data_IF_788917316583
#
_entry.id   IF_788917316583
#
_cell.length_a   1.000
_cell.length_b   1.000
_cell.length_c   1.000
_cell.angle_alpha   90.00
_cell.angle_beta   90.00
_cell.angle_gamma   90.00
#
_symmetry.space_group_name_H-M   'P 1'
#
loop_
_entity.id
_entity.type
_entity.pdbx_description
1 polymer ?
#
# COMPACT_ATOMS: atom_id res chain seq x y z
N UNK A 1 51.24 53.70 54.21
CA UNK A 1 49.91 54.64 53.41
C UNK A 1 49.03 53.32 52.81
N UNK A 2 49.16 52.88 52.07
CA UNK A 2 48.06 51.91 51.30
C UNK A 2 47.91 50.44 52.32
N UNK A 3 48.30 50.00 52.59
CA UNK A 3 48.59 49.27 53.64
C UNK A 3 48.17 49.31 54.55
N UNK A 4 48.14 50.41 54.92
CA UNK A 4 47.63 51.40 56.66
C UNK A 4 46.30 51.46 56.46
N UNK A 5 46.20 52.33 55.07
CA UNK A 5 44.53 52.49 54.87
C UNK A 5 43.86 50.92 54.31
N UNK A 6 44.33 49.46 54.14
CA UNK A 6 43.55 48.19 53.89
C UNK A 6 43.47 48.19 55.71
N UNK A 7 44.12 47.87 56.69
CA UNK A 7 44.46 47.61 57.46
C UNK A 7 43.16 48.43 58.61
N UNK A 8 43.00 49.77 58.44
CA UNK A 8 42.23 50.87 58.72
C UNK A 8 40.55 50.50 58.45
N UNK A 9 40.34 49.66 57.30
CA UNK A 9 39.55 49.57 56.80
C UNK A 9 38.91 47.76 56.15
N UNK A 10 39.65 47.00 57.08
CA UNK A 10 39.28 45.48 56.72
C UNK A 10 38.31 45.29 57.46
N UNK A 11 37.40 45.53 57.66
CA UNK A 11 36.39 44.95 57.99
C UNK A 11 35.52 45.01 57.10
N UNK A 12 35.23 46.63 56.37
CA UNK A 12 34.24 46.62 55.47
C UNK A 12 34.78 45.99 54.05
N UNK A 13 36.05 45.54 54.02
CA UNK A 13 36.41 45.08 52.83
C UNK A 13 36.04 43.46 52.85
N UNK A 14 35.94 42.67 54.39
CA UNK A 14 35.74 41.75 54.38
C UNK A 14 34.33 41.36 54.33
N UNK A 15 33.70 42.52 54.82
CA UNK A 15 32.05 42.46 54.81
C UNK A 15 31.48 42.37 53.12
N UNK A 16 32.24 43.54 52.38
CA UNK A 16 31.85 43.56 51.02
C UNK A 16 32.14 42.05 50.27
N UNK A 17 33.07 41.80 50.46
CA UNK A 17 33.77 40.74 49.75
C UNK A 17 32.76 39.47 50.13
N UNK A 18 32.32 38.93 51.29
CA UNK A 18 31.26 37.97 51.74
C UNK A 18 29.69 38.47 51.04
N UNK A 19 29.38 39.28 50.58
CA UNK A 19 28.41 40.22 49.97
C UNK A 19 28.39 39.67 48.80
N UNK A 20 29.71 40.21 48.03
CA UNK A 20 29.68 39.70 46.56
C UNK A 20 29.29 38.05 46.14
N UNK A 21 30.13 37.60 47.03
CA UNK A 21 30.02 36.05 46.90
C UNK A 21 28.39 35.65 47.27
N UNK A 22 27.72 36.06 48.18
CA UNK A 22 26.19 35.68 48.57
C UNK A 22 25.67 36.05 47.24
N UNK A 23 26.09 37.49 46.54
CA UNK A 23 25.30 38.18 45.06
C UNK A 23 25.98 37.28 44.07
N UNK A 24 26.67 36.81 43.83
CA UNK A 24 27.28 35.60 42.96
C UNK A 24 26.59 34.26 42.86
N UNK A 25 26.16 33.80 43.69
CA UNK A 25 25.64 32.45 44.39
C UNK A 25 24.37 32.68 43.75
N UNK A 26 23.31 34.04 44.17
CA UNK A 26 22.24 33.97 43.97
C UNK A 26 21.78 33.86 42.89
N UNK A 27 22.82 34.90 41.90
CA UNK A 27 22.71 34.91 40.06
C UNK A 27 23.02 33.91 39.70
N UNK A 28 23.87 33.02 40.39
CA UNK A 28 24.31 31.60 39.68
C UNK A 28 22.72 30.99 39.72
N UNK A 29 21.98 31.08 40.82
CA UNK A 29 20.88 29.91 41.28
C UNK A 29 19.67 30.47 40.46
N UNK A 30 19.65 32.25 40.10
CA UNK A 30 18.69 32.46 39.20
C UNK A 30 18.82 32.24 38.00
N UNK A 31 19.74 32.07 37.72
CA UNK A 31 20.46 31.63 36.36
C UNK A 31 20.12 30.28 35.48
N UNK A 32 20.73 29.63 36.54
CA UNK A 32 20.21 28.06 36.59
C UNK A 32 18.70 27.60 36.23
N UNK A 33 18.57 28.18 37.97
CA UNK A 33 16.58 27.98 37.49
C UNK A 33 15.91 28.71 36.13
N UNK A 34 16.33 29.54 35.44
CA UNK A 34 15.95 30.18 34.08
C UNK A 34 16.64 29.30 33.08
N UNK A 35 17.50 28.84 33.15
CA UNK A 35 17.81 27.86 31.82
C UNK A 35 16.79 26.17 32.44
N UNK A 36 17.03 26.03 33.28
CA UNK A 36 16.09 24.39 34.02
C UNK A 36 14.72 25.11 32.84
N UNK A 37 13.94 25.99 33.78
CA UNK A 37 12.13 26.63 32.90
C UNK A 37 12.75 26.29 31.43
N UNK A 38 13.64 26.78 30.93
CA UNK A 38 13.61 26.84 29.32
C UNK A 38 14.01 25.51 28.74
N UNK A 39 14.52 24.91 29.28
CA UNK A 39 15.07 23.39 29.13
C UNK A 39 13.76 22.42 29.10
N UNK A 40 12.84 22.53 30.24
CA UNK A 40 11.83 21.89 30.44
C UNK A 40 11.16 22.28 29.46
N UNK A 41 10.29 23.01 29.47
CA UNK A 41 9.60 23.76 27.87
C UNK A 41 10.09 23.42 26.72
N UNK A 42 11.16 23.44 26.12
CA UNK A 42 11.47 23.16 25.10
C UNK A 42 11.67 21.62 24.87
N UNK A 43 11.45 21.21 25.63
CA UNK A 43 11.56 19.44 26.14
C UNK A 43 9.86 18.89 25.39
N UNK A 44 9.05 19.60 26.24
CA UNK A 44 7.58 19.75 26.24
C UNK A 44 7.37 19.53 25.50
N UNK A 45 8.00 20.84 24.56
CA UNK A 45 7.10 21.46 22.66
C UNK A 45 7.72 20.17 21.75
N UNK A 46 8.66 19.79 22.14
CA UNK A 46 9.25 18.54 21.35
C UNK A 46 8.20 17.13 21.08
N UNK A 47 8.06 17.36 22.76
CA UNK A 47 7.21 15.39 22.89
C UNK A 47 5.76 16.21 22.29
N UNK A 48 5.32 17.24 22.14
CA UNK A 48 3.65 17.73 21.74
C UNK A 48 4.24 17.37 19.75
N UNK A 49 5.28 18.14 19.26
CA UNK A 49 5.21 18.06 18.14
C UNK A 49 5.87 16.32 17.82
N UNK A 50 6.50 15.49 18.32
CA UNK A 50 6.59 14.01 18.26
C UNK A 50 5.37 13.59 18.42
N UNK A 51 4.21 14.00 19.32
CA UNK A 51 2.52 13.20 19.34
C UNK A 51 2.14 13.48 18.51
N UNK A 52 2.10 14.57 17.72
CA UNK A 52 1.42 15.49 17.00
C UNK A 52 1.79 14.48 16.00
N UNK A 53 2.90 14.15 15.30
CA UNK A 53 3.58 13.67 14.31
C UNK A 53 3.11 11.92 14.40
N UNK A 54 3.38 11.46 15.26
CA UNK A 54 2.99 10.10 15.42
C UNK A 54 1.50 9.76 15.60
N UNK A 55 0.37 10.50 15.71
CA UNK A 55 -0.65 10.60 15.70
C UNK A 55 -1.05 10.68 14.56
N UNK A 56 -0.50 11.51 13.69
CA UNK A 56 -1.10 11.96 11.83
C UNK A 56 -0.35 10.92 11.58
N UNK A 57 0.91 9.83 11.52
CA UNK A 57 1.12 9.09 10.67
C UNK A 57 0.01 7.84 11.16
N UNK A 58 0.09 7.81 12.27
CA UNK A 58 -1.16 6.67 12.38
C UNK A 58 -1.98 6.54 11.89
N UNK A 59 -3.08 7.90 11.62
CA UNK A 59 -3.92 8.26 11.34
C UNK A 59 -3.94 7.70 9.21
N UNK A 60 -2.69 8.16 8.86
CA UNK A 60 -2.02 8.05 7.57
C UNK A 60 -2.21 6.13 7.47
N UNK A 61 -1.39 5.87 8.02
CA UNK A 61 -1.61 4.38 8.35
C UNK A 61 -2.81 3.64 8.06
N UNK A 62 -3.67 4.30 9.15
CA UNK A 62 -4.91 3.21 9.11
C UNK A 62 -5.69 3.92 7.56
N UNK A 63 -5.45 5.04 7.33
CA UNK A 63 -5.79 5.04 5.88
C UNK A 63 -5.56 4.28 4.45
N UNK A 64 -4.39 4.08 5.04
CA UNK A 64 -3.49 3.38 3.71
C UNK A 64 -4.05 1.86 3.97
N UNK A 65 -4.57 1.14 4.90
CA UNK A 65 -4.84 -0.09 5.22
C UNK A 65 -6.38 -0.17 5.14
N UNK A 66 -7.40 1.18 5.39
CA UNK A 66 -8.34 0.63 4.61
C UNK A 66 -8.44 1.08 3.03
N UNK A 67 -7.57 1.63 2.08
CA UNK A 67 -7.38 1.71 0.53
C UNK A 67 -6.91 0.28 0.21
N UNK A 68 -5.99 -0.54 1.34
CA UNK A 68 -5.74 -1.57 0.92
C UNK A 68 -6.45 -2.74 0.77
N UNK A 69 -7.29 -2.75 1.75
CA UNK A 69 -8.66 -3.42 1.83
C UNK A 69 -9.36 -3.73 0.86
N UNK A 70 -9.72 -2.06 0.36
CA UNK A 70 -10.81 -2.14 -0.99
C UNK A 70 -10.34 -2.31 -2.00
N UNK A 71 -8.63 -2.06 -2.42
CA UNK A 71 -7.96 -2.70 -3.28
C UNK A 71 -7.78 -4.35 -3.61
N UNK A 72 -7.81 -4.98 -2.23
CA UNK A 72 -8.13 -6.49 -2.30
C UNK A 72 -9.48 -7.14 -2.94
N UNK A 73 -10.41 -6.11 -1.93
CA UNK A 73 -11.63 -6.78 -2.91
C UNK A 73 -11.99 -6.40 -4.27
N UNK A 74 -11.49 -5.39 -5.08
CA UNK A 74 -11.66 -5.09 -6.23
C UNK A 74 -10.69 -6.40 -6.87
N UNK A 75 -9.78 -6.42 -6.62
CA UNK A 75 -8.93 -6.97 -7.36
C UNK A 75 -10.08 -9.21 -7.20
N UNK A 76 -10.31 -9.28 -6.01
CA UNK A 76 -10.87 -10.50 -6.18
C UNK A 76 -11.99 -10.70 -6.92
N UNK A 77 -13.16 -9.82 -7.09
CA UNK A 77 -14.12 -9.69 -7.91
C UNK A 77 -13.55 -9.47 -9.50
N UNK A 78 -12.71 -9.15 -9.64
CA UNK A 78 -11.69 -9.20 -11.05
C UNK A 78 -11.84 -10.65 -11.73
N UNK A 79 -10.48 -11.31 -10.79
CA UNK A 79 -9.98 -12.29 -10.54
C UNK A 79 -11.61 -13.45 -11.10
N UNK A 80 -12.66 -12.99 -10.16
CA UNK A 80 -13.74 -13.89 -10.63
C UNK A 80 -14.65 -13.80 -11.68
N UNK A 81 -14.68 -12.66 -12.25
CA UNK A 81 -14.93 -11.99 -13.64
C UNK A 81 -13.82 -12.84 -14.72
N UNK A 82 -12.61 -13.20 -14.65
CA UNK A 82 -11.44 -13.49 -15.35
C UNK A 82 -11.61 -14.76 -15.38
N UNK A 83 -12.28 -16.13 -14.52
CA UNK A 83 -12.60 -16.92 -14.40
C UNK A 83 -13.84 -16.95 -15.02
N UNK A 84 -14.99 -16.76 -14.79
CA UNK A 84 -16.14 -16.43 -15.41
C UNK A 84 -15.87 -16.44 -17.14
N UNK A 85 -14.99 -15.32 -17.64
CA UNK A 85 -14.48 -15.11 -18.95
C UNK A 85 -13.80 -16.69 -19.60
N UNK A 86 -12.92 -16.76 -18.77
CA UNK A 86 -12.33 -18.03 -19.14
C UNK A 86 -13.06 -19.45 -19.58
N UNK A 87 -13.99 -19.49 -18.72
CA UNK A 87 -14.70 -20.77 -18.93
C UNK A 87 -15.68 -20.08 -20.34
N UNK A 88 -16.21 -19.25 -20.59
CA UNK A 88 -16.83 -18.31 -21.70
C UNK A 88 -16.17 -18.95 -22.77
N UNK A 89 -15.02 -17.95 -22.93
CA UNK A 89 -14.20 -18.31 -24.45
C UNK A 89 -13.98 -19.66 -24.34
N UNK A 90 -14.11 -20.41 -23.53
CA UNK A 90 -13.64 -22.06 -23.74
C UNK A 90 -15.22 -22.64 -24.37
N UNK A 91 -16.37 -22.03 -23.55
CA UNK A 91 -17.60 -22.86 -24.40
C UNK A 91 -17.95 -22.03 -25.62
N UNK A 92 -17.48 -21.13 -25.92
CA UNK A 92 -17.55 -20.56 -27.12
C UNK A 92 -16.65 -21.61 -28.40
N UNK A 93 -15.56 -21.56 -27.75
CA UNK A 93 -14.13 -22.19 -28.75
C UNK A 93 -15.09 -23.90 -29.06
N UNK A 94 -15.62 -24.44 -27.70
CA UNK A 94 -16.28 -25.65 -28.29
C UNK A 94 -17.48 -25.51 -29.53
N UNK A 95 -18.23 -24.69 -29.07
CA UNK A 95 -19.43 -24.48 -29.73
C UNK A 95 -19.11 -24.08 -31.61
N UNK A 96 -17.98 -23.07 -32.02
CA UNK A 96 -17.52 -23.06 -32.63
C UNK A 96 -16.63 -23.86 -33.65
N UNK A 97 -15.73 -24.67 -32.89
CA UNK A 97 -15.13 -25.79 -33.67
C UNK A 97 -16.52 -26.69 -34.15
N UNK A 98 -17.27 -27.14 -33.15
CA UNK A 98 -18.43 -27.94 -33.72
C UNK A 98 -19.19 -27.21 -34.80
N UNK A 99 -19.39 -26.51 -34.91
CA UNK A 99 -20.34 -25.54 -35.76
C UNK A 99 -19.36 -25.60 -36.92
N UNK A 100 -18.01 -25.79 -36.96
CA UNK A 100 -16.85 -25.21 -38.37
C UNK A 100 -16.80 -26.64 -38.75
N UNK A 101 -16.41 -27.71 -38.32
CA UNK A 101 -16.93 -29.38 -38.32
C UNK A 101 -18.30 -30.03 -39.36
N UNK A 102 -19.17 -28.92 -38.79
CA UNK A 102 -20.78 -29.00 -39.00
C UNK A 102 -20.97 -28.90 -40.48
N UNK A 103 -20.68 -27.28 -40.97
CA UNK A 103 -20.22 -26.76 -41.45
C UNK A 103 -19.71 -27.59 -43.00
N UNK A 104 -18.33 -27.91 -42.93
CA UNK A 104 -17.80 -28.39 -43.77
C UNK A 104 -18.06 -29.58 -44.10
N UNK A 105 -18.64 -30.80 -43.51
CA UNK A 105 -19.19 -31.86 -43.60
C UNK A 105 -20.41 -31.21 -44.46
N UNK A 106 -21.55 -30.64 -44.51
CA UNK A 106 -22.63 -30.20 -45.31
C UNK A 106 -21.99 -29.75 -46.36
N UNK A 107 -21.01 -29.13 -46.71
CA UNK A 107 -20.41 -28.30 -48.11
C UNK A 107 -19.64 -29.59 -48.27
N UNK A 108 -18.98 -30.88 -47.74
CA UNK A 108 -18.49 -31.94 -48.27
C UNK A 108 -19.16 -32.87 -49.18
N UNK A 109 -20.81 -33.21 -48.03
CA UNK A 109 -21.71 -34.05 -48.91
C UNK A 109 -22.45 -33.36 -49.74
N UNK A 110 -22.25 -32.07 -50.19
CA UNK A 110 -23.04 -31.43 -51.20
C UNK A 110 -22.38 -31.65 -52.61
N UNK A 111 -21.05 -31.75 -52.31
CA UNK A 111 -20.22 -31.43 -53.35
C UNK A 111 -19.45 -33.11 -53.66
N UNK A 112 -20.34 -34.22 -53.24
CA UNK A 112 -20.58 -35.95 -53.55
C UNK A 112 -19.20 -36.66 -52.66
N UNK A 113 -18.79 -35.93 -52.08
CA UNK A 113 -17.03 -36.50 -51.19
C UNK A 113 -17.96 -37.86 -50.43
N UNK A 114 -17.00 -38.65 -50.18
CA UNK A 114 -17.07 -40.40 -49.12
C UNK A 114 -17.53 -39.67 -47.90
N UNK A 115 -18.46 -40.64 -47.46
CA UNK A 115 -18.67 -40.52 -45.60
C UNK A 115 -17.04 -40.62 -45.01
N UNK A 116 -16.05 -41.30 -45.47
CA UNK A 116 -14.92 -41.62 -45.19
C UNK A 116 -14.13 -40.40 -44.97
N UNK A 117 -14.46 -39.72 -46.12
CA UNK A 117 -13.18 -38.41 -46.39
C UNK A 117 -14.06 -37.17 -45.22
N UNK A 118 -15.43 -37.00 -45.63
CA UNK A 118 -16.17 -36.51 -44.17
C UNK A 118 -15.75 -36.79 -42.62
N UNK A 119 -15.33 -37.93 -42.48
CA UNK A 119 -15.48 -38.37 -40.95
C UNK A 119 -13.62 -38.08 -40.97
N UNK A 120 -13.01 -37.93 -41.99
CA UNK A 120 -11.78 -38.24 -41.80
C UNK A 120 -11.17 -36.30 -41.30
N UNK A 121 -11.93 -35.43 -41.85
CA UNK A 121 -11.97 -33.84 -42.22
C UNK A 121 -12.68 -33.49 -40.83
N UNK A 122 -13.57 -33.96 -39.91
CA UNK A 122 -14.75 -33.35 -39.42
C UNK A 122 -14.39 -34.04 -37.72
N UNK A 123 -14.37 -35.06 -37.76
CA UNK A 123 -14.18 -36.18 -36.23
C UNK A 123 -15.68 -36.05 -35.79
N UNK A 124 -16.54 -36.07 -36.88
CA UNK A 124 -18.48 -36.62 -36.25
C UNK A 124 -18.22 -37.84 -35.90
N UNK A 125 -19.77 -37.90 -35.44
CA UNK A 125 -19.79 -39.09 -35.28
C UNK A 125 -20.49 -39.95 -36.23
N UNK A 126 -20.69 -41.35 -36.55
CA UNK A 126 -21.01 -42.16 -37.63
C UNK A 126 -22.61 -41.73 -38.22
N UNK A 127 -23.16 -42.07 -36.88
CA UNK A 127 -24.78 -41.32 -37.04
C UNK A 127 -24.82 -40.53 -37.19
N UNK A 128 -24.12 -39.03 -37.36
CA UNK A 128 -24.06 -37.85 -38.06
C UNK A 128 -23.64 -37.52 -39.03
N UNK A 129 -22.61 -38.49 -39.34
CA UNK A 129 -22.10 -38.28 -41.19
C UNK A 129 -23.44 -38.68 -41.43
N UNK A 130 -23.64 -39.80 -41.43
CA UNK A 130 -24.92 -40.53 -42.30
C UNK A 130 -25.94 -39.45 -42.47
N UNK A 131 -26.56 -38.91 -40.92
CA UNK A 131 -27.70 -38.14 -41.51
C UNK A 131 -27.30 -37.13 -42.72
N UNK A 132 -26.12 -36.50 -41.96
CA UNK A 132 -26.04 -35.24 -42.95
C UNK A 132 -26.10 -35.85 -44.72
N UNK A 133 -25.30 -36.85 -44.60
CA UNK A 133 -25.00 -37.80 -45.75
C UNK A 133 -26.30 -38.25 -47.03
N UNK A 134 -26.85 -38.02 -46.29
CA UNK A 134 -28.83 -38.45 -46.84
C UNK A 134 -29.64 -37.54 -46.75
N UNK A 135 -29.58 -36.25 -46.30
CA UNK A 135 -30.00 -34.79 -46.14
C UNK A 135 -29.09 -33.69 -47.51
N UNK A 136 -27.88 -34.11 -47.28
CA UNK A 136 -27.50 -32.85 -47.96
C UNK A 136 -26.61 -33.51 -48.88
N UNK A 137 -26.47 -34.74 -49.57
CA UNK A 137 -25.80 -35.40 -50.80
C UNK A 137 -27.19 -35.55 -51.77
N UNK A 138 -26.64 -34.20 -52.87
CA UNK A 138 -27.23 -34.24 -54.05
C UNK A 138 -27.03 -35.24 -55.40
#
# INVERSE_FOLDING_TARGET
MFIEILLSNFEIIAFFSVLLIVIGFFSLFMYQSYKFNQNRDMIISFFEIINKSNNDSNNYLANIANILELQKNEILKMTEKISFIEREITRLGNIKGSEDALSIAIDMARKGESKESIRSKTNLRDDEIEAIYTYYRK
#
